data_IF_861116356942
#
_entry.id   IF_861116356942
#
_cell.length_a   1.000
_cell.length_b   1.000
_cell.length_c   1.000
_cell.angle_alpha   90.00
_cell.angle_beta   90.00
_cell.angle_gamma   90.00
#
_symmetry.space_group_name_H-M   'P 1'
#
loop_
_entity.id
_entity.type
_entity.pdbx_description
1 polymer ?
#
# COMPACT_ATOMS: atom_id res chain seq x y z
N UNK A 1 -7.60 33.64 41.75
CA UNK A 1 -7.67 32.59 41.14
C UNK A 1 -7.58 33.01 39.45
N UNK A 2 -6.94 32.46 38.60
CA UNK A 2 -7.20 32.52 36.90
C UNK A 2 -8.11 30.68 36.86
N UNK A 3 -9.17 31.05 36.43
CA UNK A 3 -9.57 29.88 35.00
C UNK A 3 -9.26 30.31 33.88
N UNK A 4 -8.24 29.99 33.53
CA UNK A 4 -7.90 29.82 32.23
C UNK A 4 -8.90 28.42 31.73
N UNK A 5 -9.63 28.75 31.17
CA UNK A 5 -10.12 28.00 30.21
C UNK A 5 -9.53 28.24 28.74
N UNK A 6 -7.83 26.84 28.46
CA UNK A 6 -7.36 27.24 27.42
C UNK A 6 -8.15 26.26 26.62
N UNK A 7 -8.62 26.93 25.41
CA UNK A 7 -9.76 26.27 24.31
C UNK A 7 -7.94 26.01 23.44
N UNK A 8 -8.16 24.65 23.69
CA UNK A 8 -7.28 23.90 22.23
C UNK A 8 -7.49 24.40 21.56
N UNK A 9 -6.51 24.53 20.02
CA UNK A 9 -6.50 24.94 19.13
C UNK A 9 -7.00 24.03 18.26
N UNK A 10 -7.79 23.94 17.57
CA UNK A 10 -8.70 23.39 16.52
C UNK A 10 -8.17 24.19 15.60
N UNK A 11 -7.30 23.60 15.16
CA UNK A 11 -6.76 23.93 13.90
C UNK A 11 -6.37 22.92 12.61
N UNK A 12 -7.41 22.98 11.56
CA UNK A 12 -7.51 23.08 10.19
C UNK A 12 -6.20 21.70 9.41
N UNK A 13 -7.50 20.69 9.51
CA UNK A 13 -7.41 20.04 7.70
C UNK A 13 -7.74 18.60 7.57
N UNK A 14 -9.01 18.61 7.50
CA UNK A 14 -9.69 17.25 7.43
C UNK A 14 -9.50 16.40 6.16
N UNK A 15 -8.44 16.59 5.31
CA UNK A 15 -7.47 15.65 4.95
C UNK A 15 -6.81 15.03 5.47
N UNK A 16 -6.02 15.36 6.36
CA UNK A 16 -4.54 14.53 7.01
C UNK A 16 -4.87 13.16 7.86
N UNK A 17 -5.80 14.12 8.19
CA UNK A 17 -6.55 13.39 9.78
C UNK A 17 -6.42 11.59 9.51
N UNK A 18 -7.32 10.99 8.59
CA UNK A 18 -7.42 9.83 8.40
C UNK A 18 -6.50 9.71 7.87
N UNK A 19 -5.51 9.57 6.94
CA UNK A 19 -4.28 10.01 5.90
C UNK A 19 -3.25 9.27 7.09
N UNK A 20 -3.10 10.02 8.46
CA UNK A 20 -2.22 9.78 9.60
C UNK A 20 -2.98 8.87 10.39
N UNK A 21 -3.88 8.52 10.67
CA UNK A 21 -4.53 7.65 11.06
C UNK A 21 -4.26 6.07 10.90
N UNK A 22 -4.47 6.09 9.06
CA UNK A 22 -3.98 5.19 8.69
C UNK A 22 -2.65 4.79 8.39
N UNK A 23 -1.82 5.71 8.40
CA UNK A 23 -0.48 5.60 8.55
C UNK A 23 0.30 4.78 9.55
N UNK A 24 -0.38 5.26 10.96
CA UNK A 24 -0.38 4.95 12.36
C UNK A 24 -0.96 3.55 12.77
N UNK A 25 -1.73 3.23 11.73
CA UNK A 25 -2.78 1.67 12.03
C UNK A 25 -1.71 0.63 11.92
N UNK A 26 -1.30 1.17 10.19
CA UNK A 26 -0.09 0.40 9.66
C UNK A 26 1.41 0.26 9.75
N UNK A 27 1.81 1.18 10.79
CA UNK A 27 3.09 1.33 11.77
C UNK A 27 2.88 0.35 12.76
N UNK A 28 1.72 0.29 13.75
CA UNK A 28 1.50 -0.17 14.65
C UNK A 28 1.42 -1.81 14.60
N UNK A 29 1.54 -2.19 12.92
CA UNK A 29 1.28 -3.97 12.91
C UNK A 29 0.58 -4.42 13.35
N UNK A 30 0.10 -5.74 12.34
CA UNK A 30 -1.30 -6.82 13.03
C UNK A 30 -2.87 -6.14 12.76
N UNK A 31 -2.98 -4.50 11.57
CA UNK A 31 -4.53 -4.14 11.23
C UNK A 31 -4.43 -5.22 10.21
N UNK A 32 -5.96 -5.43 10.29
CA UNK A 32 -7.05 -6.11 9.59
C UNK A 32 -7.45 -5.59 8.71
N UNK A 33 -7.99 -6.23 7.00
CA UNK A 33 -9.11 -5.71 6.42
C UNK A 33 -10.32 -4.59 7.05
N UNK A 34 -10.84 -4.99 8.02
CA UNK A 34 -12.15 -4.25 8.42
C UNK A 34 -11.45 -2.81 9.28
N UNK A 35 -10.66 -2.87 9.70
CA UNK A 35 -9.97 -1.69 10.14
C UNK A 35 -9.62 -0.60 9.23
N UNK A 36 -9.13 -1.18 8.16
CA UNK A 36 -8.56 -0.45 6.82
C UNK A 36 -9.85 -0.04 6.22
N UNK A 37 -10.70 -0.64 6.44
CA UNK A 37 -11.62 0.00 5.23
C UNK A 37 -12.80 0.75 6.36
N UNK A 38 -12.43 0.99 7.75
CA UNK A 38 -13.36 1.75 8.29
C UNK A 38 -12.39 3.19 8.54
N UNK A 39 -11.63 3.11 7.91
CA UNK A 39 -10.41 4.37 8.27
C UNK A 39 -10.51 4.79 6.60
N UNK A 40 -10.59 3.96 5.57
CA UNK A 40 -10.72 4.55 4.24
C UNK A 40 -11.65 5.12 3.95
N UNK A 41 -12.93 4.21 4.29
CA UNK A 41 -14.30 4.65 3.71
C UNK A 41 -14.11 5.07 2.44
N UNK A 42 -13.90 4.36 1.53
CA UNK A 42 -14.11 4.52 -0.11
C UNK A 42 -13.27 5.27 -0.26
N UNK A 43 -12.20 6.33 0.36
CA UNK A 43 -11.25 7.36 -0.22
C UNK A 43 -10.43 6.82 -1.02
N UNK A 44 -9.28 8.14 -1.95
CA UNK A 44 -8.64 7.15 -3.02
C UNK A 44 -7.48 6.94 -1.86
N UNK A 45 -6.60 6.05 -2.28
CA UNK A 45 -5.37 6.07 -1.68
C UNK A 45 -4.46 6.82 -1.74
N UNK A 46 -3.34 7.13 -0.54
CA UNK A 46 -2.23 7.71 -1.12
C UNK A 46 -1.46 6.78 -1.91
N UNK A 47 -0.49 7.16 -2.45
CA UNK A 47 0.11 6.38 -3.29
C UNK A 47 1.37 5.46 -2.94
N UNK A 48 1.98 6.57 -1.74
CA UNK A 48 3.40 6.00 -0.75
C UNK A 48 2.55 4.70 0.10
N UNK A 49 1.18 4.84 0.60
CA UNK A 49 0.39 3.93 2.13
C UNK A 49 -0.28 2.62 1.11
N UNK A 50 -0.33 2.91 -0.73
CA UNK A 50 -1.37 1.64 -1.22
C UNK A 50 -0.96 0.46 -1.25
N UNK A 51 0.44 0.33 -1.42
CA UNK A 51 1.29 -1.01 -1.35
C UNK A 51 0.99 -1.62 0.24
N UNK A 52 1.18 -0.72 1.24
CA UNK A 52 0.55 -1.19 2.11
C UNK A 52 -0.41 -1.72 2.68
N UNK A 53 -1.36 -1.29 1.97
CA UNK A 53 -3.23 -1.54 2.44
C UNK A 53 -3.21 -2.77 1.02
N UNK A 54 -2.59 -2.68 0.24
CA UNK A 54 -2.87 -4.13 -0.73
C UNK A 54 -2.31 -5.41 -0.15
N UNK A 55 -1.37 -5.39 0.80
CA UNK A 55 -0.62 -6.55 1.36
C UNK A 55 -1.12 -6.95 2.30
N UNK A 56 -2.30 -5.90 2.93
CA UNK A 56 -3.17 -6.67 4.17
C UNK A 56 -4.45 -7.15 3.43
N UNK A 57 -4.85 -6.32 2.50
CA UNK A 57 -6.23 -6.63 1.64
C UNK A 57 -6.07 -8.07 1.19
N UNK A 58 -4.90 -8.57 0.26
CA UNK A 58 -4.46 -9.31 -0.08
C UNK A 58 -3.72 -10.47 0.73
N UNK A 59 -3.93 -10.72 1.66
CA UNK A 59 -3.48 -11.56 3.18
C UNK A 59 -2.01 -11.83 2.49
N UNK A 60 -1.26 -11.15 2.38
CA UNK A 60 0.39 -11.17 1.82
C UNK A 60 1.35 -10.52 2.74
N UNK A 61 0.56 -9.46 3.70
CA UNK A 61 1.72 -8.83 4.80
C UNK A 61 2.38 -9.70 5.54
N UNK A 62 3.82 -9.88 5.68
CA UNK A 62 4.52 -10.87 5.96
C UNK A 62 4.81 -12.38 5.50
N UNK A 63 4.23 -11.94 4.13
CA UNK A 63 5.10 -13.47 3.70
C UNK A 63 6.06 -13.57 3.53
N UNK A 64 6.94 -14.27 3.27
CA UNK A 64 8.44 -14.17 2.85
C UNK A 64 8.67 -14.35 1.43
N UNK A 65 9.88 -14.37 0.75
CA UNK A 65 9.79 -14.48 -0.46
C UNK A 65 10.06 -15.88 -0.75
N UNK A 66 9.32 -16.45 -1.86
CA UNK A 66 9.33 -17.86 -1.55
C UNK A 66 10.58 -18.14 -3.27
N UNK A 67 10.48 -17.06 -3.71
CA UNK A 67 11.78 -16.86 -4.82
C UNK A 67 13.20 -17.14 -4.31
N UNK A 68 13.60 -16.62 -3.01
CA UNK A 68 14.90 -16.35 -2.40
C UNK A 68 15.22 -18.21 -2.22
N UNK A 69 14.35 -18.91 -2.34
CA UNK A 69 14.96 -20.30 -2.35
C UNK A 69 15.05 -20.91 -3.09
N UNK A 70 14.76 -20.39 -4.55
CA UNK A 70 14.43 -20.92 -6.04
C UNK A 70 16.07 -20.84 -6.59
N UNK A 71 16.54 -21.85 -7.06
CA UNK A 71 17.89 -22.17 -8.04
C UNK A 71 17.56 -22.65 -9.55
N UNK A 72 16.57 -22.37 -9.80
CA UNK A 72 16.33 -22.45 -11.01
C UNK A 72 16.46 -21.63 -12.13
N UNK A 73 16.19 -21.97 -13.49
CA UNK A 73 16.97 -20.92 -14.92
C UNK A 73 14.51 -20.98 -15.24
N UNK A 74 14.63 -20.25 -16.10
CA UNK A 74 13.55 -19.45 -16.65
C UNK A 74 12.98 -20.56 -18.68
N UNK A 75 12.80 -21.82 -18.15
CA UNK A 75 12.96 -23.04 -18.86
C UNK A 75 11.61 -23.35 -19.26
N UNK A 76 10.62 -23.13 -19.33
CA UNK A 76 9.25 -23.47 -19.67
C UNK A 76 9.12 -23.38 -21.03
N UNK A 77 8.23 -24.34 -21.62
CA UNK A 77 8.25 -24.46 -22.97
C UNK A 77 7.39 -23.44 -24.02
N UNK A 78 7.01 -22.43 -23.05
CA UNK A 78 6.19 -21.66 -23.79
C UNK A 78 7.13 -20.01 -23.47
N UNK A 79 8.09 -20.36 -22.77
CA UNK A 79 9.18 -19.41 -22.08
C UNK A 79 9.44 -18.40 -23.60
N UNK A 80 9.61 -17.98 -24.78
CA UNK A 80 9.37 -16.99 -26.01
C UNK A 80 7.99 -16.04 -25.78
N UNK A 81 7.04 -17.10 -25.44
CA UNK A 81 5.95 -16.01 -25.40
C UNK A 81 5.69 -15.32 -24.46
N UNK A 82 6.29 -15.60 -23.22
CA UNK A 82 6.02 -14.95 -22.10
C UNK A 82 7.02 -13.75 -22.08
N UNK A 83 8.58 -14.66 -22.46
CA UNK A 83 9.34 -13.27 -22.95
C UNK A 83 8.75 -11.75 -23.89
N UNK A 84 8.39 -12.21 -25.10
CA UNK A 84 7.61 -10.79 -25.82
C UNK A 84 7.06 -10.53 -25.11
N UNK A 85 5.74 -10.87 -24.42
CA UNK A 85 4.84 -10.36 -23.28
C UNK A 85 5.10 -9.26 -22.34
N UNK A 86 6.00 -9.65 -22.03
CA UNK A 86 7.05 -9.31 -20.66
C UNK A 86 7.62 -7.19 -21.27
N UNK A 87 8.05 -8.17 -22.93
CA UNK A 87 8.82 -6.92 -23.46
C UNK A 87 7.84 -5.59 -24.09
N UNK A 88 7.13 -6.22 -24.42
CA UNK A 88 5.93 -5.15 -25.16
C UNK A 88 5.27 -4.63 -23.47
N UNK A 89 4.84 -5.17 -22.68
CA UNK A 89 4.31 -4.87 -21.76
C UNK A 89 5.16 -3.32 -21.06
N UNK A 90 6.71 -3.45 -20.96
CA UNK A 90 7.69 -2.63 -20.76
C UNK A 90 7.90 -1.40 -21.58
N UNK A 91 7.78 -2.02 -22.83
CA UNK A 91 7.90 -1.03 -23.87
C UNK A 91 6.60 -0.25 -23.99
N UNK A 92 5.92 -0.32 -23.86
CA UNK A 92 4.38 0.55 -23.94
C UNK A 92 4.35 1.04 -22.33
N UNK A 93 4.80 0.61 -21.36
CA UNK A 93 4.68 1.82 -20.43
C UNK A 93 6.05 2.99 -20.34
N UNK A 94 7.21 2.45 -20.78
CA UNK A 94 8.54 3.08 -21.30
C UNK A 94 8.22 4.52 -22.53
N UNK A 95 7.16 4.48 -23.09
CA UNK A 95 6.45 5.40 -24.49
C UNK A 95 5.69 6.54 -23.66
N UNK A 96 5.55 6.85 -22.72
CA UNK A 96 4.88 8.27 -21.87
C UNK A 96 5.98 8.99 -21.33
N UNK A 97 6.19 10.03 -22.22
CA UNK A 97 6.89 11.32 -21.00
C UNK A 97 6.54 11.80 -20.57
#
# INVERSE_FOLDING_TARGET
MAEGEELLPLSTSGGDSWEKDLEEALEAGGCDLETLRNIIQGRPLPAELRAKVWKIALNVAGKGDSLASWDGILDLPEQNTIHKDCLEFIALNTAHP
#
